data_IF_552335536743
#
_entry.id   IF_552335536743
#
_cell.length_a   1.000
_cell.length_b   1.000
_cell.length_c   1.000
_cell.angle_alpha   90.00
_cell.angle_beta   90.00
_cell.angle_gamma   90.00
#
_symmetry.space_group_name_H-M   'P 1'
#
loop_
_entity.id
_entity.type
_entity.pdbx_description
1 polymer ?
#
# COMPACT_ATOMS: atom_id res chain seq x y z
N UNK A 1 -5.84 -11.08 22.73
CA UNK A 1 -7.42 -11.78 22.44
C UNK A 1 -8.17 -11.45 22.75
N UNK A 2 -8.31 -11.01 24.34
CA UNK A 2 -9.38 -10.59 24.97
C UNK A 2 -9.93 -9.41 24.19
N UNK A 3 -9.34 -8.29 23.62
CA UNK A 3 -9.32 -7.14 23.25
C UNK A 3 -9.90 -6.88 22.02
N UNK A 4 -9.88 -7.80 21.04
CA UNK A 4 -9.96 -7.63 19.89
C UNK A 4 -11.55 -8.35 19.80
N UNK A 5 -11.78 -9.08 20.91
CA UNK A 5 -13.19 -10.13 20.04
C UNK A 5 -13.95 -9.45 19.53
N UNK A 6 -14.33 -8.22 19.71
CA UNK A 6 -15.10 -7.23 19.19
C UNK A 6 -15.28 -7.41 17.59
N UNK A 7 -13.47 -7.48 17.25
CA UNK A 7 -13.26 -7.43 15.83
C UNK A 7 -13.44 -8.69 15.09
N UNK A 8 -13.38 -9.87 15.77
CA UNK A 8 -13.46 -10.96 15.30
C UNK A 8 -15.06 -11.08 15.46
N UNK A 9 -15.87 -10.72 16.40
CA UNK A 9 -17.41 -11.17 16.26
C UNK A 9 -18.12 -9.81 15.04
N UNK A 10 -17.22 -9.00 14.61
CA UNK A 10 -17.82 -7.76 13.83
C UNK A 10 -17.43 -8.52 12.18
N UNK A 11 -16.25 -9.38 12.18
CA UNK A 11 -15.78 -10.18 10.77
C UNK A 11 -16.77 -11.54 10.68
N UNK A 12 -16.92 -12.20 12.01
CA UNK A 12 -18.12 -13.77 11.36
C UNK A 12 -19.22 -13.18 11.40
N UNK A 13 -19.90 -12.00 11.81
CA UNK A 13 -21.20 -10.90 10.73
C UNK A 13 -21.06 -11.13 9.38
N UNK A 14 -20.05 -10.72 9.06
CA UNK A 14 -20.10 -10.56 7.69
C UNK A 14 -19.80 -11.92 6.91
N UNK A 15 -19.73 -12.82 7.37
CA UNK A 15 -19.81 -14.25 6.90
C UNK A 15 -18.19 -14.85 6.91
N UNK A 16 -17.30 -14.58 7.21
CA UNK A 16 -15.76 -14.76 7.40
C UNK A 16 -15.70 -15.95 8.84
N UNK A 17 -14.97 -17.15 8.11
CA UNK A 17 -14.99 -18.23 9.33
C UNK A 17 -13.91 -17.94 10.13
N UNK A 18 -13.51 -18.12 11.79
CA UNK A 18 -12.18 -18.23 11.80
C UNK A 18 -12.03 -19.60 12.19
N UNK A 19 -10.45 -19.55 11.78
CA UNK A 19 -9.77 -20.82 11.85
C UNK A 19 -8.73 -20.25 12.47
N UNK A 20 -7.80 -21.37 13.22
CA UNK A 20 -7.08 -21.43 14.19
C UNK A 20 -5.79 -22.38 13.90
N UNK A 21 -4.95 -22.89 14.00
CA UNK A 21 -4.20 -23.55 14.62
C UNK A 21 -4.24 -24.34 16.13
N UNK A 22 -3.74 -25.50 15.96
CA UNK A 22 -4.08 -26.10 17.26
C UNK A 22 -4.10 -25.63 18.67
N UNK A 23 -3.38 -24.51 18.78
CA UNK A 23 -2.66 -24.22 20.19
C UNK A 23 -3.60 -22.85 20.41
N UNK A 24 -4.31 -22.14 19.46
CA UNK A 24 -5.19 -21.01 19.57
C UNK A 24 -6.09 -21.62 19.58
N UNK A 25 -6.63 -22.44 19.43
CA UNK A 25 -8.27 -23.10 19.60
C UNK A 25 -8.71 -22.83 20.50
N UNK A 26 -8.47 -23.71 21.00
CA UNK A 26 -8.58 -23.27 22.71
C UNK A 26 -8.83 -22.06 23.53
N UNK A 27 -8.15 -21.41 23.16
CA UNK A 27 -8.38 -19.82 23.75
C UNK A 27 -9.55 -19.21 22.76
N UNK A 28 -9.64 -19.68 21.20
CA UNK A 28 -10.46 -19.07 21.08
C UNK A 28 -12.35 -19.53 21.24
N UNK A 29 -12.30 -20.63 21.58
CA UNK A 29 -13.47 -21.85 21.89
C UNK A 29 -13.87 -21.15 23.14
N UNK A 30 -12.68 -21.15 23.87
CA UNK A 30 -13.18 -20.31 25.21
C UNK A 30 -13.64 -18.94 25.70
N UNK A 31 -13.98 -18.27 24.75
CA UNK A 31 -14.44 -17.20 24.03
C UNK A 31 -15.60 -17.43 23.60
N UNK A 32 -15.72 -18.37 23.58
CA UNK A 32 -17.25 -18.79 22.43
C UNK A 32 -17.37 -18.51 21.45
N UNK A 33 -16.38 -18.66 20.46
CA UNK A 33 -16.19 -18.66 19.28
C UNK A 33 -15.97 -19.93 18.41
N UNK A 34 -16.60 -20.37 17.83
CA UNK A 34 -16.89 -21.68 16.59
C UNK A 34 -15.46 -21.19 15.57
N UNK A 35 -14.40 -22.53 15.93
CA UNK A 35 -13.18 -22.10 15.27
C UNK A 35 -12.93 -23.68 14.30
N UNK A 36 -12.46 -23.47 13.39
CA UNK A 36 -12.10 -24.57 12.39
C UNK A 36 -10.87 -24.69 12.03
N UNK A 37 -10.35 -26.04 11.80
CA UNK A 37 -8.57 -26.13 11.71
C UNK A 37 -8.25 -25.23 10.56
N UNK A 38 -6.76 -24.90 10.98
CA UNK A 38 -6.39 -24.07 9.70
C UNK A 38 -5.48 -24.35 9.16
N UNK A 39 -4.74 -25.87 9.15
CA UNK A 39 -4.35 -26.72 8.37
C UNK A 39 -5.90 -27.40 7.22
N UNK A 40 -6.63 -27.60 7.84
CA UNK A 40 -7.87 -28.33 6.51
C UNK A 40 -8.29 -26.36 5.69
N UNK A 41 -8.03 -25.50 6.50
CA UNK A 41 -8.55 -23.95 5.43
C UNK A 41 -6.80 -23.93 4.67
N UNK A 42 -5.97 -24.18 4.89
CA UNK A 42 -5.10 -24.49 3.59
C UNK A 42 -5.35 -25.10 2.19
N UNK A 43 -5.91 -26.71 3.11
CA UNK A 43 -6.25 -27.78 1.84
C UNK A 43 -7.66 -27.00 1.14
N UNK A 44 -8.63 -26.41 1.74
CA UNK A 44 -10.02 -25.96 1.10
C UNK A 44 -10.35 -24.86 0.21
N UNK A 45 -8.89 -23.78 0.24
CA UNK A 45 -8.69 -22.61 -0.09
C UNK A 45 -7.68 -22.47 -1.01
N UNK A 46 -8.03 -22.01 -2.64
CA UNK A 46 -7.09 -21.50 -3.46
C UNK A 46 -6.16 -20.88 -3.41
N UNK A 47 -6.59 -19.17 -2.80
CA UNK A 47 -5.54 -18.05 -2.82
C UNK A 47 -5.44 -17.91 -1.32
N UNK A 48 -4.13 -17.58 -0.68
CA UNK A 48 -3.77 -17.51 0.78
C UNK A 48 -3.11 -16.12 0.76
N UNK A 49 -3.56 -15.15 1.38
CA UNK A 49 -3.07 -13.73 1.86
C UNK A 49 -2.27 -13.79 3.22
N UNK A 50 -1.56 -13.46 3.45
CA UNK A 50 -0.37 -13.56 4.41
C UNK A 50 -0.03 -12.30 4.71
N UNK A 51 -1.02 -11.72 5.69
CA UNK A 51 -0.54 -10.78 6.20
C UNK A 51 0.70 -10.47 8.00
N UNK A 52 1.00 -11.76 7.78
CA UNK A 52 1.84 -11.48 8.77
C UNK A 52 3.06 -10.88 8.46
N UNK A 53 3.33 -10.36 9.17
CA UNK A 53 5.34 -9.95 8.83
C UNK A 53 6.63 -11.01 9.18
N UNK A 54 5.92 -12.54 8.82
CA UNK A 54 6.42 -13.90 8.72
C UNK A 54 6.44 -14.73 7.16
N UNK A 55 5.89 -13.70 5.98
CA UNK A 55 5.45 -14.21 4.91
C UNK A 55 6.51 -15.06 3.92
N UNK A 56 7.83 -14.37 4.31
CA UNK A 56 9.58 -15.31 4.02
C UNK A 56 9.33 -16.80 4.43
N UNK A 57 9.42 -16.41 5.86
CA UNK A 57 9.31 -17.76 6.97
C UNK A 57 8.19 -18.74 6.75
N UNK A 58 6.86 -18.30 6.67
CA UNK A 58 5.83 -19.33 6.40
C UNK A 58 5.69 -19.76 5.02
N UNK A 59 6.17 -19.16 3.77
CA UNK A 59 6.23 -20.04 2.55
C UNK A 59 7.54 -20.95 2.76
N UNK A 60 8.72 -20.65 3.82
CA UNK A 60 9.66 -22.01 3.56
C UNK A 60 9.40 -23.05 4.81
N UNK A 61 8.71 -22.75 5.56
CA UNK A 61 7.80 -24.17 6.81
C UNK A 61 6.58 -24.26 6.51
N UNK A 62 5.51 -23.34 5.64
CA UNK A 62 4.06 -24.20 5.23
C UNK A 62 3.69 -24.04 3.88
N UNK A 63 4.18 -23.02 3.07
CA UNK A 63 3.10 -23.17 1.88
C UNK A 63 3.97 -23.57 0.81
N UNK A 64 4.46 -24.08 0.57
CA UNK A 64 5.97 -24.44 -0.41
C UNK A 64 5.68 -25.60 -0.34
N UNK A 65 4.83 -26.34 0.55
CA UNK A 65 4.43 -27.96 0.80
C UNK A 65 3.00 -27.66 -0.19
N UNK A 66 2.16 -27.14 0.15
CA UNK A 66 1.17 -26.91 -0.19
C UNK A 66 1.15 -26.95 -2.13
N UNK A 67 -0.52 -27.69 -2.54
CA UNK A 67 -0.37 -27.66 -4.05
C UNK A 67 0.09 -26.62 -4.52
N UNK A 68 0.74 -26.96 -6.01
CA UNK A 68 1.10 -25.54 -6.61
C UNK A 68 0.01 -24.57 -7.18
N UNK A 69 -1.31 -25.40 -7.53
CA UNK A 69 -2.23 -24.61 -8.09
C UNK A 69 -2.72 -23.35 -7.16
N UNK A 70 -2.31 -23.30 -5.89
CA UNK A 70 -2.67 -22.68 -5.36
C UNK A 70 -1.67 -21.27 -5.46
N UNK A 71 -2.19 -20.23 -4.91
CA UNK A 71 -1.79 -18.62 -4.97
C UNK A 71 -1.66 -17.70 -3.96
N UNK A 72 -0.29 -17.16 -3.76
CA UNK A 72 0.20 -16.81 -2.26
C UNK A 72 0.39 -15.40 -2.66
N UNK A 73 -0.26 -14.79 -1.72
CA UNK A 73 -0.15 -13.16 -1.66
C UNK A 73 0.46 -12.93 -0.42
N UNK A 74 2.03 -12.57 -0.34
CA UNK A 74 2.67 -11.88 1.10
C UNK A 74 2.15 -10.58 1.07
N UNK A 75 2.08 -9.43 2.25
CA UNK A 75 1.80 -7.88 2.28
C UNK A 75 2.88 -7.39 2.85
N UNK A 76 3.02 -6.29 2.77
CA UNK A 76 3.84 -5.22 3.55
C UNK A 76 5.77 -5.62 3.14
N UNK A 77 6.34 -5.73 4.12
CA UNK A 77 8.02 -5.52 3.78
C UNK A 77 8.95 -7.11 3.49
N UNK A 78 8.03 -7.75 2.99
CA UNK A 78 8.16 -9.42 2.97
C UNK A 78 9.20 -9.73 1.17
N UNK A 79 10.26 -8.40 1.64
CA UNK A 79 11.33 -8.62 -0.04
C UNK A 79 11.78 -10.16 -0.44
N UNK A 80 11.83 -10.62 -1.25
CA UNK A 80 11.80 -11.72 -2.19
C UNK A 80 10.88 -12.83 -2.13
N UNK A 81 9.86 -12.65 -1.47
CA UNK A 81 8.70 -13.52 -1.39
C UNK A 81 8.03 -13.66 -2.83
N UNK A 82 7.85 -12.66 -3.48
CA UNK A 82 7.62 -13.14 -5.32
C UNK A 82 7.62 -11.44 -5.78
N UNK A 83 7.40 -11.49 -7.02
CA UNK A 83 7.78 -10.15 -7.91
C UNK A 83 6.55 -9.23 -7.05
N UNK A 84 6.68 -8.07 -7.24
CA UNK A 84 5.30 -7.37 -6.81
C UNK A 84 4.53 -6.72 -7.58
N UNK A 85 3.39 -7.06 -6.64
CA UNK A 85 2.33 -6.49 -7.36
C UNK A 85 1.01 -5.62 -6.85
N UNK A 86 0.70 -4.71 -8.13
CA UNK A 86 -0.34 -3.63 -8.16
C UNK A 86 -1.26 -4.07 -8.77
N UNK A 87 -2.47 -4.27 -8.39
CA UNK A 87 -3.71 -4.24 -9.20
C UNK A 87 -3.81 -2.76 -10.21
N UNK A 88 -4.40 -2.61 -11.49
CA UNK A 88 -4.23 -2.12 -12.11
C UNK A 88 -2.77 -1.49 -12.88
N UNK A 89 -1.89 -2.10 -12.08
CA UNK A 89 -0.55 -0.96 -12.16
C UNK A 89 0.19 -2.03 -13.14
N UNK A 90 0.75 -3.44 -13.03
CA UNK A 90 1.30 -4.23 -13.52
C UNK A 90 0.74 -5.49 -13.73
N UNK A 91 -1.40 -5.86 -13.84
CA UNK A 91 -1.72 -6.87 -13.81
C UNK A 91 -1.15 -8.13 -14.75
N UNK A 92 -0.07 -7.67 -15.83
CA UNK A 92 0.47 -8.47 -16.61
C UNK A 92 1.45 -9.45 -16.11
N UNK A 93 1.65 -9.52 -14.71
CA UNK A 93 2.86 -10.22 -13.90
C UNK A 93 2.19 -11.39 -13.43
N UNK A 94 0.92 -11.61 -13.16
CA UNK A 94 -0.19 -12.50 -13.48
C UNK A 94 -0.19 -13.63 -14.40
N UNK A 95 0.03 -12.92 -15.62
CA UNK A 95 -0.02 -14.32 -16.65
C UNK A 95 1.06 -14.91 -16.43
N UNK A 96 1.87 -14.74 -15.59
CA UNK A 96 3.54 -15.60 -15.59
C UNK A 96 2.99 -16.94 -15.09
N UNK A 97 3.82 -17.82 -15.16
CA UNK A 97 3.38 -19.47 -14.30
C UNK A 97 4.08 -18.93 -12.52
N UNK A 98 3.63 -17.94 -12.08
CA UNK A 98 4.39 -17.80 -10.57
C UNK A 98 3.36 -17.93 -9.92
N UNK A 99 3.32 -18.72 -8.39
CA UNK A 99 2.10 -18.96 -7.55
C UNK A 99 1.79 -17.88 -6.78
N UNK A 100 3.34 -17.08 -6.19
CA UNK A 100 3.58 -15.71 -5.27
C UNK A 100 3.27 -14.68 -5.43
N UNK A 101 3.20 -13.48 -5.17
CA UNK A 101 3.28 -12.18 -5.47
C UNK A 101 3.46 -11.68 -3.84
N UNK A 102 4.23 -10.29 -3.94
CA UNK A 102 4.25 -9.52 -3.24
C UNK A 102 3.22 -8.33 -3.77
N UNK A 103 2.29 -7.80 -2.12
CA UNK A 103 1.67 -6.54 -2.69
C UNK A 103 2.26 -5.70 -1.76
N UNK A 104 2.58 -4.98 -2.68
CA UNK A 104 3.72 -3.91 -2.17
C UNK A 104 2.86 -2.62 -1.17
N UNK A 105 4.18 -1.70 -0.55
CA UNK A 105 3.49 -1.24 0.46
C UNK A 105 2.73 -0.08 0.28
N UNK A 106 1.70 0.55 0.96
CA UNK A 106 0.48 1.74 0.76
C UNK A 106 1.58 2.88 0.33
N UNK A 107 2.70 3.24 0.66
CA UNK A 107 3.36 4.54 -0.13
C UNK A 107 4.58 3.96 -1.34
N UNK A 108 4.47 2.92 -1.64
CA UNK A 108 4.66 2.66 -3.17
C UNK A 108 3.75 2.19 -3.94
N UNK A 109 2.38 1.89 -3.50
CA UNK A 109 0.84 1.95 -4.44
C UNK A 109 0.83 3.45 -4.65
N UNK A 110 1.09 4.44 -3.27
CA UNK A 110 0.91 5.86 -3.83
C UNK A 110 1.49 6.11 -4.55
N UNK A 111 2.85 6.26 -4.48
CA UNK A 111 3.94 6.98 -5.47
C UNK A 111 3.81 6.22 -7.20
N UNK A 112 2.88 4.73 -7.18
CA UNK A 112 3.04 3.96 -8.11
C UNK A 112 1.41 4.69 -9.14
N UNK A 113 0.33 4.89 -8.21
CA UNK A 113 -0.79 5.73 -8.63
C UNK A 113 -0.61 7.12 -9.21
N UNK A 114 0.64 8.01 -8.67
CA UNK A 114 0.48 9.14 -8.71
C UNK A 114 1.36 8.86 -10.39
N UNK A 115 2.39 8.03 -10.38
CA UNK A 115 3.72 8.14 -11.92
C UNK A 115 1.84 7.73 -12.80
N UNK A 116 0.95 6.33 -12.26
CA UNK A 116 0.53 5.99 -13.30
C UNK A 116 -0.67 7.12 -13.73
N UNK A 117 -1.08 8.18 -13.37
CA UNK A 117 -2.10 8.85 -13.52
C UNK A 117 -1.40 10.29 -14.02
N UNK A 118 -0.14 10.38 -13.56
CA UNK A 118 0.24 11.51 -14.08
C UNK A 118 1.34 11.16 -15.27
N UNK A 119 1.75 10.25 -15.65
CA UNK A 119 2.99 10.31 -16.40
C UNK A 119 2.29 8.90 -17.42
N UNK A 120 2.35 7.64 -17.21
CA UNK A 120 2.12 6.19 -17.92
C UNK A 120 0.69 6.56 -18.71
N UNK A 121 0.10 7.03 -17.89
CA UNK A 121 -1.71 7.19 -18.90
C UNK A 121 -1.85 8.88 -19.75
N UNK A 122 -0.74 9.05 -20.37
CA UNK A 122 -0.52 10.36 -20.71
C UNK A 122 0.65 10.42 -21.43
N UNK A 123 0.81 11.00 -22.78
CA UNK A 123 1.95 11.09 -23.64
C UNK A 123 3.39 11.56 -23.02
N UNK A 124 3.04 12.12 -21.31
CA UNK A 124 4.13 12.76 -21.00
C UNK A 124 5.42 11.95 -20.81
N UNK A 125 6.55 12.39 -20.76
CA UNK A 125 7.75 11.68 -20.35
C UNK A 125 8.67 12.13 -19.33
N UNK A 126 9.05 11.22 -18.65
CA UNK A 126 9.26 11.68 -17.42
C UNK A 126 10.83 11.16 -17.13
N UNK A 127 11.36 13.00 -16.38
CA UNK A 127 12.81 12.92 -16.09
C UNK A 127 13.37 12.31 -14.77
N UNK A 128 12.42 13.27 -13.87
CA UNK A 128 12.84 12.52 -12.90
C UNK A 128 11.35 12.91 -12.10
N UNK A 129 11.36 11.49 -10.77
CA UNK A 129 10.41 11.50 -9.69
C UNK A 129 10.91 11.77 -8.69
N UNK A 130 10.70 12.74 -7.69
CA UNK A 130 10.88 12.88 -6.37
C UNK A 130 9.95 12.81 -5.40
N UNK A 131 10.39 11.99 -4.04
CA UNK A 131 9.09 12.13 -3.07
C UNK A 131 9.35 12.11 -1.85
N UNK A 132 8.65 12.67 -0.71
CA UNK A 132 8.98 12.71 0.49
C UNK A 132 7.35 11.90 1.07
N UNK A 133 8.10 10.76 1.90
CA UNK A 133 7.00 10.16 2.86
C UNK A 133 7.02 10.57 4.23
N UNK A 134 6.31 11.00 4.42
CA UNK A 134 5.70 12.03 5.59
C UNK A 134 4.72 11.11 6.45
N UNK A 135 5.64 10.04 7.18
CA UNK A 135 4.79 9.18 7.60
C UNK A 135 3.89 9.09 9.24
N UNK A 136 3.37 8.73 9.33
CA UNK A 136 2.46 8.46 10.74
C UNK A 136 3.46 8.00 11.36
N UNK A 137 3.35 8.20 13.38
CA UNK A 137 4.61 7.32 14.50
C UNK A 137 4.03 5.99 13.83
N UNK A 138 3.03 5.90 14.05
CA UNK A 138 2.62 4.47 14.64
C UNK A 138 0.67 4.07 13.20
N UNK A 139 0.92 2.65 13.48
CA UNK A 139 -0.47 2.00 12.47
C UNK A 139 -1.52 2.31 13.29
N UNK A 140 -2.80 2.17 12.75
CA UNK A 140 -4.10 2.83 13.97
C UNK A 140 -4.35 1.93 14.83
N UNK A 141 -3.95 0.53 15.10
CA UNK A 141 -3.93 -0.17 16.14
C UNK A 141 -2.89 -0.59 16.87
N UNK A 142 -1.63 0.60 16.38
CA UNK A 142 -0.43 0.29 17.80
C UNK A 142 -0.43 1.89 18.30
N UNK A 143 -0.13 1.51 19.59
CA UNK A 143 0.61 2.62 20.61
C UNK A 143 2.13 2.88 21.30
N UNK A 144 2.52 1.60 20.92
CA UNK A 144 3.73 1.54 21.27
C UNK A 144 5.22 2.17 20.86
N UNK A 145 4.94 2.89 19.54
CA UNK A 145 5.76 3.53 18.97
C UNK A 145 5.68 5.42 19.37
N UNK A 146 6.39 5.83 20.22
CA UNK A 146 6.69 7.17 20.68
C UNK A 146 7.54 8.04 19.92
N UNK A 147 6.96 8.85 18.99
CA UNK A 147 8.26 9.92 18.49
C UNK A 147 7.60 11.24 18.47
N UNK A 148 8.75 11.75 19.48
CA UNK A 148 8.01 13.31 20.44
C UNK A 148 8.56 14.31 19.07
N UNK A 149 9.21 13.72 18.22
CA UNK A 149 9.97 14.79 16.94
C UNK A 149 10.26 14.47 15.63
N UNK A 150 10.13 14.75 14.46
CA UNK A 150 10.05 14.50 13.55
C UNK A 150 11.74 13.84 13.44
N UNK A 151 11.83 12.37 12.98
CA UNK A 151 13.13 11.83 12.32
C UNK A 151 13.31 11.15 11.45
N UNK A 152 13.92 11.66 10.58
CA UNK A 152 14.60 11.20 9.47
C UNK A 152 14.93 10.11 9.16
N UNK A 153 13.93 9.05 8.24
CA UNK A 153 15.23 7.99 7.57
C UNK A 153 16.24 7.93 6.90
N UNK A 154 17.16 7.02 7.27
CA UNK A 154 18.50 7.04 6.59
C UNK A 154 17.90 6.40 5.06
N UNK A 155 19.03 6.86 3.90
CA UNK A 155 18.88 6.68 3.31
C UNK A 155 19.86 5.36 2.47
N UNK A 156 19.38 4.04 2.64
CA UNK A 156 20.24 3.26 2.99
C UNK A 156 20.59 2.89 1.16
N UNK A 157 19.86 3.33 0.61
CA UNK A 157 20.04 3.03 -1.55
C UNK A 157 20.39 4.42 -1.94
N UNK A 158 21.88 4.83 -2.79
CA UNK A 158 22.29 6.09 -2.91
C UNK A 158 21.62 5.99 -4.54
N UNK A 159 20.89 5.54 -4.84
CA UNK A 159 20.23 5.41 -6.62
C UNK A 159 18.48 6.25 -5.92
N UNK A 160 17.90 5.37 -5.12
CA UNK A 160 16.13 5.53 -4.78
C UNK A 160 16.48 6.41 -3.52
N UNK A 161 17.80 6.31 -2.15
CA UNK A 161 17.16 6.52 -1.46
C UNK A 161 16.57 6.01 -0.11
N UNK A 162 15.29 5.83 -0.14
CA UNK A 162 14.41 4.79 0.60
C UNK A 162 14.10 3.83 -0.15
N UNK A 163 13.38 2.59 0.84
CA UNK A 163 12.85 1.00 -0.34
C UNK A 163 11.42 2.30 -1.32
N UNK A 164 10.91 2.83 -0.85
CA UNK A 164 9.53 3.33 -0.98
C UNK A 164 9.60 3.32 -3.18
N UNK A 165 10.73 4.01 -3.14
CA UNK A 165 11.41 4.77 -4.90
C UNK A 165 11.95 3.13 -5.35
N UNK A 166 12.61 2.57 -4.91
CA UNK A 166 13.01 1.51 -5.05
C UNK A 166 12.00 0.15 -5.39
N UNK A 167 10.59 0.13 -4.96
CA UNK A 167 9.83 -1.10 -4.86
C UNK A 167 9.20 -0.42 -5.90
N UNK A 168 8.78 0.64 -6.20
CA UNK A 168 8.25 1.36 -7.13
C UNK A 168 8.53 1.30 -8.92
N UNK A 169 10.29 1.07 -9.06
CA UNK A 169 11.16 0.95 -9.79
C UNK A 169 10.66 -0.40 -10.16
N UNK A 170 11.35 -1.03 -9.36
CA UNK A 170 11.12 -2.45 -9.15
C UNK A 170 9.54 -3.15 -10.11
N UNK A 171 8.73 -2.28 -9.75
CA UNK A 171 7.15 -3.23 -9.83
C UNK A 171 6.90 -2.13 -11.62
N UNK A 172 7.50 -1.20 -12.04
CA UNK A 172 7.09 -0.74 -13.29
C UNK A 172 8.30 -1.25 -14.14
N UNK A 173 9.42 -1.67 -14.16
CA UNK A 173 10.39 -2.35 -14.75
C UNK A 173 9.91 -4.25 -15.08
N UNK A 174 8.57 -4.37 -14.43
CA UNK A 174 8.17 -5.66 -14.88
C UNK A 174 7.10 -5.21 -16.07
N UNK A 175 6.86 -3.47 -16.15
CA UNK A 175 6.51 -3.78 -17.81
C UNK A 175 6.96 -2.77 -18.24
N UNK A 176 8.15 -3.15 -18.53
CA UNK A 176 9.64 -2.48 -19.55
C UNK A 176 9.68 -1.56 -19.30
N UNK A 177 9.39 -0.59 -18.55
CA UNK A 177 9.11 0.84 -17.98
C UNK A 177 10.68 1.39 -16.76
N UNK A 178 11.66 1.96 -17.25
CA UNK A 178 12.74 2.17 -16.26
C UNK A 178 12.91 3.82 -15.97
N UNK A 179 11.85 4.35 -14.84
CA UNK A 179 11.85 5.16 -14.35
C UNK A 179 13.10 5.67 -12.84
N UNK A 180 13.23 6.96 -13.30
CA UNK A 180 14.40 7.58 -12.30
C UNK A 180 13.24 8.29 -11.55
N UNK A 181 13.66 7.48 -10.20
CA UNK A 181 12.89 7.89 -8.91
C UNK A 181 13.80 7.82 -7.64
N UNK A 182 13.60 8.81 -7.02
CA UNK A 182 14.09 8.98 -5.79
C UNK A 182 13.24 9.22 -4.82
N UNK A 183 13.47 8.63 -3.36
CA UNK A 183 12.47 8.82 -2.40
C UNK A 183 12.90 9.56 -0.96
N UNK A 184 12.60 9.93 -0.05
CA UNK A 184 13.12 10.12 1.24
C UNK A 184 12.01 9.94 2.39
N UNK A 185 11.58 9.89 3.52
CA UNK A 185 10.95 9.53 4.87
C UNK A 185 11.08 10.08 5.65
N UNK A 186 10.56 10.60 6.27
CA UNK A 186 10.18 11.67 7.75
C UNK A 186 9.40 10.49 8.56
N UNK A 187 9.21 10.25 9.59
CA UNK A 187 8.57 9.57 10.80
C UNK A 187 7.74 11.14 11.41
N UNK A 188 6.76 11.51 11.44
CA UNK A 188 5.80 12.38 12.17
C UNK A 188 5.83 11.99 13.61
N UNK A 189 5.40 12.97 14.63
CA UNK A 189 4.37 12.61 16.14
C UNK A 189 2.82 12.71 15.48
N UNK A 190 2.39 11.95 14.67
CA UNK A 190 1.35 12.15 14.20
C UNK A 190 0.25 10.60 14.08
N UNK A 191 -1.02 11.06 13.84
CA UNK A 191 -1.37 9.29 13.96
C UNK A 191 -2.24 8.87 12.72
N UNK A 192 -3.33 9.86 12.00
CA UNK A 192 -3.80 9.25 11.18
C UNK A 192 -3.10 9.70 9.52
N UNK A 193 -2.69 9.11 8.86
CA UNK A 193 -2.29 8.96 7.32
C UNK A 193 -1.34 9.08 7.05
N UNK A 194 -0.70 8.70 6.03
CA UNK A 194 0.48 9.02 5.38
C UNK A 194 0.01 9.99 4.74
N UNK A 195 1.65 11.55 4.51
CA UNK A 195 1.11 12.49 3.60
C UNK A 195 2.29 12.16 2.51
N UNK A 196 2.17 12.30 1.37
CA UNK A 196 3.15 12.40 0.26
C UNK A 196 3.21 13.47 -0.27
N UNK A 197 4.75 14.20 -0.45
CA UNK A 197 4.84 15.18 -1.32
C UNK A 197 5.64 14.20 -2.75
N UNK A 198 5.37 15.07 -3.72
CA UNK A 198 5.84 14.64 -4.76
C UNK A 198 6.31 15.97 -5.53
N UNK A 199 7.40 15.79 -6.49
CA UNK A 199 7.93 16.40 -7.65
C UNK A 199 7.88 15.66 -9.13
N UNK A 200 7.45 15.92 -9.68
CA UNK A 200 7.73 14.96 -11.22
C UNK A 200 8.29 15.99 -11.88
N UNK A 201 9.00 15.89 -12.49
CA UNK A 201 10.02 16.53 -14.10
C UNK A 201 9.76 15.83 -15.15
N UNK A 202 9.35 16.54 -15.91
CA UNK A 202 8.83 15.71 -17.16
C UNK A 202 9.99 16.53 -18.42
N UNK A 203 9.51 15.52 -19.64
CA UNK A 203 10.37 16.19 -20.84
C UNK A 203 10.27 17.48 -21.30
N UNK A 204 9.10 17.79 -21.22
CA UNK A 204 7.95 18.79 -21.81
C UNK A 204 7.52 19.41 -20.81
N UNK A 205 7.00 20.91 -20.88
CA UNK A 205 6.28 21.76 -20.49
C UNK A 205 4.97 21.43 -20.42
N UNK A 206 3.86 21.18 -18.98
CA UNK A 206 3.02 20.88 -18.91
C UNK A 206 2.28 22.25 -18.23
N UNK A 207 0.46 21.93 -18.41
CA UNK A 207 -0.09 22.85 -17.94
C UNK A 207 -0.88 22.04 -16.91
N UNK A 208 -1.27 22.97 -15.65
CA UNK A 208 -2.17 22.71 -14.62
C UNK A 208 -3.69 21.95 -14.99
N UNK A 209 -3.99 22.81 -16.09
CA UNK A 209 -5.53 22.47 -16.70
C UNK A 209 -5.55 20.56 -17.12
N UNK A 210 -4.08 20.54 -17.75
CA UNK A 210 -3.82 18.79 -17.94
C UNK A 210 -3.58 17.71 -17.08
N UNK A 211 -3.07 18.49 -15.88
CA UNK A 211 -2.91 17.93 -14.99
C UNK A 211 -4.10 17.84 -13.90
N UNK A 212 -5.01 18.58 -13.79
CA UNK A 212 -6.34 18.50 -13.22
C UNK A 212 -6.79 17.36 -13.95
N UNK A 213 -7.19 17.29 -15.23
CA UNK A 213 -8.08 16.68 -16.43
C UNK A 213 -7.49 15.22 -16.23
N UNK A 214 -5.60 15.05 -16.22
CA UNK A 214 -5.65 13.48 -15.80
C UNK A 214 -5.97 13.18 -14.57
N UNK A 215 -6.38 13.89 -13.33
CA UNK A 215 -6.75 13.50 -12.15
C UNK A 215 -8.07 12.84 -12.28
N UNK A 216 -8.32 13.68 -12.84
CA UNK A 216 -10.63 13.85 -12.89
C UNK A 216 -10.63 12.54 -13.77
N UNK A 217 -9.89 11.95 -14.36
CA UNK A 217 -10.33 10.68 -15.47
C UNK A 217 -8.92 9.69 -14.57
N UNK A 218 -8.84 10.02 -13.60
CA UNK A 218 -7.94 8.67 -12.72
C UNK A 218 -8.99 7.43 -11.93
N UNK A 219 -8.70 6.31 -12.38
CA UNK A 219 -9.14 4.97 -11.27
C UNK A 219 -8.16 4.82 -9.94
N UNK A 220 -6.68 5.80 -10.12
CA UNK A 220 -6.19 5.52 -9.02
C UNK A 220 -6.20 6.62 -7.93
N UNK A 221 -6.70 7.70 -8.19
CA UNK A 221 -6.25 8.81 -7.36
C UNK A 221 -7.75 9.84 -7.73
N UNK A 222 -8.02 10.23 -6.28
CA UNK A 222 -8.77 10.87 -6.41
C UNK A 222 -8.44 12.55 -5.63
N UNK A 223 -9.88 13.61 -5.54
CA UNK A 223 -9.43 15.09 -5.29
C UNK A 223 -9.47 15.15 -4.56
N UNK A 224 -9.14 16.29 -3.32
CA UNK A 224 -10.06 16.60 -2.13
C UNK A 224 -9.33 18.41 -2.08
N UNK A 225 -10.73 19.40 -1.60
CA UNK A 225 -9.89 20.63 -1.67
C UNK A 225 -9.46 20.66 0.36
N UNK A 226 -9.72 19.37 0.97
CA UNK A 226 -9.18 19.36 2.28
C UNK A 226 -7.83 19.35 2.61
N UNK A 227 -7.05 20.55 3.15
CA UNK A 227 -5.65 20.42 3.27
C UNK A 227 -5.24 19.60 4.86
N UNK A 228 -5.96 18.78 5.49
CA UNK A 228 -5.91 18.03 6.58
C UNK A 228 -6.44 16.94 6.67
N UNK A 229 -5.22 15.83 7.41
CA UNK A 229 -5.61 14.62 6.67
C UNK A 229 -6.48 14.04 8.01
N UNK A 230 -6.66 14.60 9.19
CA UNK A 230 -7.91 14.90 9.85
C UNK A 230 -9.14 14.67 9.42
N UNK A 231 -9.06 16.13 8.81
CA UNK A 231 -10.45 16.03 7.97
C UNK A 231 -10.74 15.34 6.90
N UNK A 232 -9.90 14.73 6.33
CA UNK A 232 -9.89 13.88 5.09
C UNK A 232 -10.01 11.98 5.45
N UNK A 233 -9.67 12.02 6.67
CA UNK A 233 -10.31 11.03 7.36
C UNK A 233 -11.02 11.00 8.00
N UNK A 234 -12.34 11.71 8.67
CA UNK A 234 -13.05 12.34 8.79
C UNK A 234 -14.22 11.82 7.89
N UNK A 235 -14.20 12.72 7.15
CA UNK A 235 -15.09 12.91 5.20
C UNK A 235 -15.01 11.52 5.40
N UNK A 236 -14.16 10.87 5.27
CA UNK A 236 -14.43 9.12 4.77
C UNK A 236 -14.89 8.40 5.68
N UNK A 237 -14.50 8.60 7.09
CA UNK A 237 -15.61 7.86 8.50
C UNK A 237 -17.13 8.39 8.26
N UNK A 238 -17.42 9.33 7.96
CA UNK A 238 -18.69 10.42 8.20
C UNK A 238 -19.73 9.64 6.58
N UNK A 239 -19.27 9.18 5.83
CA UNK A 239 -19.16 8.75 4.42
C UNK A 239 -19.56 7.24 4.43
N UNK A 240 -19.25 6.53 5.19
CA UNK A 240 -19.32 5.00 5.63
C UNK A 240 -18.10 4.24 5.27
N UNK A 241 -17.17 4.46 5.27
CA UNK A 241 -16.05 3.81 4.82
C UNK A 241 -14.82 3.54 5.93
N UNK A 242 -16.23 3.57 7.09
CA UNK A 242 -15.32 2.74 8.41
C UNK A 242 -13.77 3.84 8.63
N UNK A 243 -13.57 4.56 8.30
CA UNK A 243 -12.21 5.62 8.56
C UNK A 243 -10.97 5.24 7.39
N UNK A 244 -11.68 4.47 7.09
CA UNK A 244 -10.82 3.93 5.53
C UNK A 244 -11.30 4.70 4.91
N UNK A 245 -10.79 5.82 4.05
CA UNK A 245 -11.41 6.32 2.71
C UNK A 245 -11.51 5.70 1.44
N UNK A 246 -10.45 4.98 1.13
CA UNK A 246 -10.55 4.64 -0.02
C UNK A 246 -9.32 3.78 -0.28
N UNK A 247 -9.24 3.10 -1.13
CA UNK A 247 -8.32 2.46 -2.08
C UNK A 247 -7.56 2.92 -2.79
N UNK A 248 -7.63 4.43 -2.78
CA UNK A 248 -7.21 5.37 -3.53
C UNK A 248 -6.30 6.18 -2.96
N UNK A 249 -5.11 6.71 -3.95
CA UNK A 249 -4.56 7.99 -2.86
C UNK A 249 -5.15 9.58 -3.34
N UNK A 250 -4.98 10.20 -2.29
CA UNK A 250 -5.63 11.33 -2.23
C UNK A 250 -4.55 12.38 -2.22
N UNK A 251 -5.13 13.29 -3.80
CA UNK A 251 -4.62 14.28 -3.85
C UNK A 251 -5.49 15.83 -3.16
N UNK A 252 -4.26 16.61 -2.60
CA UNK A 252 -5.01 17.91 -2.01
C UNK A 252 -4.86 18.81 -3.34
N UNK A 253 -5.91 19.04 -3.57
CA UNK A 253 -6.22 19.71 -5.13
C UNK A 253 -5.36 20.61 -4.94
N UNK A 254 -5.86 21.63 -3.91
CA UNK A 254 -5.31 23.01 -4.06
C UNK A 254 -3.55 23.32 -3.65
N UNK A 255 -2.85 21.74 -3.51
CA UNK A 255 -1.50 21.78 -3.20
C UNK A 255 -1.04 21.90 -4.51
N UNK A 256 -1.70 21.38 -5.85
CA UNK A 256 -0.98 21.26 -7.45
C UNK A 256 -0.51 22.41 -7.90
N UNK A 257 0.94 22.25 -8.51
CA UNK A 257 1.46 23.37 -8.48
C UNK A 257 2.38 22.61 -9.53
N UNK A 258 2.31 23.92 -10.80
CA UNK A 258 2.83 23.77 -11.91
C UNK A 258 4.06 24.75 -12.60
N UNK A 259 5.43 24.21 -12.42
CA UNK A 259 6.16 25.73 -13.06
C UNK A 259 7.00 24.76 -14.33
N UNK A 260 6.49 25.15 -15.41
CA UNK A 260 7.18 24.89 -16.29
C UNK A 260 7.26 23.56 -16.69
N UNK A 261 7.93 22.59 -16.39
CA UNK A 261 7.92 21.04 -17.02
C UNK A 261 7.85 20.40 -15.16
N UNK A 262 7.37 21.36 -14.84
CA UNK A 262 7.62 20.68 -12.99
C UNK A 262 5.99 20.65 -12.09
N UNK A 263 5.61 19.37 -12.09
CA UNK A 263 4.58 19.34 -11.35
C UNK A 263 4.81 18.69 -9.43
N UNK A 264 4.10 19.53 -8.95
CA UNK A 264 4.40 19.80 -7.32
C UNK A 264 3.04 19.41 -7.02
N UNK A 265 3.20 18.63 -5.59
CA UNK A 265 1.37 18.42 -4.65
C UNK A 265 1.71 17.73 -3.63
N UNK A 266 0.92 17.37 -2.85
CA UNK A 266 0.67 16.51 -1.78
C UNK A 266 -0.79 15.31 -2.16
N UNK A 267 -0.12 14.25 -1.89
CA UNK A 267 -1.00 13.11 -1.63
C UNK A 267 -1.30 12.54 -0.51
#
# INVERSE_FOLDING_TARGET
LSDEKGKVEALIRKGAKLVANSDAKNDFQSMGFDVEDLEKSYEENQVIIDCTPSGNKNWGEIYSNLDKDKRFLAQGSEHGFGPFFAWGINNNVLANDQNKYLIASCNTHNIASILKTFVLDTDKNLNEGRFVCLRRANDVSQNDSFSPSPTITKHDNQEFGTHHARDVFELFKQEGKKLNLFSSAIKLPTQYMHTLWFNLSFEKNTELKEVLNSLENSEFLMSTEKLSSNKVFSFGRDHGYHGRLLSHGIIAKDSLHVKENNLTGYC
#
